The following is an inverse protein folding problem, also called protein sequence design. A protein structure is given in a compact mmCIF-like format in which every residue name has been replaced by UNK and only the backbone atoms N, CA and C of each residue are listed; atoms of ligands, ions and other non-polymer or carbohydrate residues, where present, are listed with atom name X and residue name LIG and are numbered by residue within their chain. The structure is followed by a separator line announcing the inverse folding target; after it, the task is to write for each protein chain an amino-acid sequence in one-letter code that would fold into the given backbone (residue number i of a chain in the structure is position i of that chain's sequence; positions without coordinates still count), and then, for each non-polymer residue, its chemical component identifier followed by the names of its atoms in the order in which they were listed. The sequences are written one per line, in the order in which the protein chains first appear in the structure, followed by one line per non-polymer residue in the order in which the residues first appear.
data_IF_882711983397
#
_entry.id   IF_882711983397
#
_cell.length_a   1.000
_cell.length_b   1.000
_cell.length_c   1.000
_cell.angle_alpha   90.00
_cell.angle_beta   90.00
_cell.angle_gamma   90.00
#
_symmetry.space_group_name_H-M   'P 1'
#
loop_
_entity.id
_entity.type
_entity.pdbx_description
1 polymer ?
#
# COMPACT_ATOMS: atom_id res chain seq x y z
N UNK A 1 44.54 4.60 34.28
CA UNK A 1 43.22 4.47 34.05
C UNK A 1 42.94 5.14 33.23
N UNK A 2 43.15 4.77 31.95
CA UNK A 2 43.16 5.95 31.01
C UNK A 2 42.39 4.65 29.51
N UNK A 3 42.48 3.31 29.77
CA UNK A 3 41.88 2.43 28.78
C UNK A 3 40.71 2.23 28.67
N UNK A 4 39.98 2.42 29.43
CA UNK A 4 38.74 1.93 29.93
C UNK A 4 37.31 3.09 29.76
N UNK A 5 37.49 4.15 29.28
CA UNK A 5 36.67 5.25 28.78
C UNK A 5 36.50 5.24 27.26
N UNK A 6 37.94 4.83 26.67
CA UNK A 6 38.15 5.33 25.03
C UNK A 6 37.08 3.94 24.48
N UNK A 7 36.64 2.44 25.37
CA UNK A 7 35.61 1.91 24.59
C UNK A 7 34.43 2.00 24.88
N UNK A 8 33.81 2.88 26.04
CA UNK A 8 32.68 3.14 25.89
C UNK A 8 31.89 4.38 24.98
N UNK A 9 32.84 4.62 24.15
CA UNK A 9 32.60 5.45 23.08
C UNK A 9 32.12 5.25 21.47
N UNK A 10 32.94 3.99 21.42
CA UNK A 10 32.96 2.97 20.08
C UNK A 10 31.31 2.45 20.10
N UNK A 11 30.60 2.08 20.86
CA UNK A 11 29.28 1.52 21.26
C UNK A 11 28.28 1.94 20.88
N UNK A 12 28.50 2.94 20.40
CA UNK A 12 27.67 4.26 20.00
C UNK A 12 26.67 4.81 18.37
N UNK A 13 27.44 3.89 17.39
CA UNK A 13 27.10 3.48 15.97
C UNK A 13 26.56 2.57 16.13
N UNK A 14 26.26 1.06 16.27
CA UNK A 14 25.45 0.27 15.78
C UNK A 14 23.41 0.49 15.94
N UNK A 15 23.16 0.76 14.75
CA UNK A 15 22.41 0.40 14.02
C UNK A 15 21.10 1.21 14.33
N UNK A 16 20.63 2.41 13.46
CA UNK A 16 19.85 2.68 12.81
C UNK A 16 19.58 1.72 11.41
N UNK A 17 19.24 0.87 11.49
CA UNK A 17 18.77 0.34 10.35
C UNK A 17 17.74 0.65 10.08
N UNK A 18 17.84 1.43 8.67
CA UNK A 18 16.66 1.91 8.42
C UNK A 18 15.96 0.82 8.02
N UNK A 19 13.89 0.74 8.13
CA UNK A 19 13.73 -0.71 7.59
C UNK A 19 14.44 -1.13 5.98
N UNK A 20 14.97 -2.28 5.00
CA UNK A 20 15.09 -2.66 4.06
C UNK A 20 14.15 -2.35 3.26
N UNK A 21 14.44 -1.20 2.31
CA UNK A 21 13.28 -1.11 1.02
C UNK A 21 13.76 -1.66 0.30
N UNK A 22 14.83 -2.93 -0.17
CA UNK A 22 14.99 -3.68 -1.22
C UNK A 22 14.01 -4.23 -1.59
N UNK A 23 12.87 -4.94 -1.38
CA UNK A 23 12.11 -5.39 -2.04
C UNK A 23 11.59 -4.19 -3.16
N UNK A 24 11.30 -2.91 -2.87
CA UNK A 24 11.08 -2.15 -3.55
C UNK A 24 12.17 -1.48 -4.54
N UNK A 25 13.57 -1.48 -4.85
CA UNK A 25 14.18 -1.16 -5.25
C UNK A 25 14.50 -2.13 -6.59
N UNK A 26 13.61 -3.68 -6.49
CA UNK A 26 13.66 -4.41 -7.42
C UNK A 26 12.91 -5.05 -8.20
N UNK A 27 11.96 -4.33 -8.17
CA UNK A 27 10.63 -4.37 -8.61
C UNK A 27 10.82 -3.98 -10.16
N UNK A 28 10.39 -4.58 -11.03
CA UNK A 28 10.42 -5.01 -12.41
C UNK A 28 9.58 -3.45 -13.19
N UNK A 29 8.45 -3.39 -12.51
CA UNK A 29 7.38 -2.43 -12.82
C UNK A 29 7.44 -0.95 -12.61
N UNK A 30 6.84 0.17 -13.38
CA UNK A 30 6.69 1.14 -12.93
C UNK A 30 5.35 1.94 -12.08
N UNK A 31 5.72 2.31 -10.83
CA UNK A 31 4.62 2.19 -10.12
C UNK A 31 3.58 3.76 -10.13
N UNK A 32 4.06 4.42 -11.03
CA UNK A 32 2.95 5.34 -11.33
C UNK A 32 2.17 5.16 -12.50
N UNK A 33 2.59 4.42 -13.77
CA UNK A 33 1.97 3.86 -14.72
C UNK A 33 1.15 2.80 -14.02
N UNK A 34 1.29 1.80 -12.67
CA UNK A 34 0.17 1.08 -12.25
C UNK A 34 -0.67 1.86 -11.64
N UNK A 35 -0.39 2.90 -11.00
CA UNK A 35 -1.29 4.04 -10.40
C UNK A 35 -2.73 3.99 -11.05
N UNK A 36 -1.82 3.95 -11.91
CA UNK A 36 -2.97 4.84 -13.23
C UNK A 36 -3.34 4.00 -14.33
N UNK A 37 -2.92 2.69 -14.16
CA UNK A 37 -3.78 1.60 -14.86
C UNK A 37 -4.85 0.59 -14.08
N UNK A 38 -4.80 0.90 -12.44
CA UNK A 38 -5.89 0.23 -11.83
C UNK A 38 -6.79 1.46 -11.84
N UNK A 39 -6.88 2.76 -12.29
CA UNK A 39 -8.12 3.45 -12.43
C UNK A 39 -8.55 3.09 -14.12
N UNK A 40 -8.11 2.48 -15.19
CA UNK A 40 -8.12 2.29 -16.23
C UNK A 40 -8.83 0.82 -16.16
N UNK A 41 -8.56 0.25 -15.42
CA UNK A 41 -8.72 -1.22 -15.77
C UNK A 41 -10.23 -1.67 -14.51
N UNK A 42 -10.41 -0.40 -13.83
CA UNK A 42 -11.97 0.32 -13.09
C UNK A 42 -11.86 -0.80 -11.58
N UNK A 43 -10.76 -0.40 -10.70
CA UNK A 43 -10.19 -1.23 -9.52
C UNK A 43 -10.62 -0.09 -8.52
N UNK A 44 -11.08 0.66 -8.78
CA UNK A 44 -11.69 1.40 -7.61
C UNK A 44 -12.91 1.12 -7.56
N UNK A 45 -13.80 0.57 -8.18
CA UNK A 45 -15.21 0.58 -8.48
C UNK A 45 -15.23 -0.80 -7.40
N UNK A 46 -14.56 -1.62 -7.02
CA UNK A 46 -14.72 -2.58 -5.83
C UNK A 46 -13.48 -2.39 -4.51
N UNK A 47 -12.44 -1.54 -4.51
CA UNK A 47 -11.47 -1.58 -3.75
C UNK A 47 -11.79 -0.16 -3.39
N UNK A 48 -11.01 0.19 -1.89
CA UNK A 48 -10.35 1.83 -1.48
C UNK A 48 -9.20 1.72 -1.82
N UNK A 49 -8.77 2.72 -2.61
CA UNK A 49 -7.13 2.31 -3.20
C UNK A 49 -6.59 4.05 -2.75
N UNK A 50 -5.45 4.23 -2.34
CA UNK A 50 -4.63 5.44 -2.01
C UNK A 50 -4.63 6.01 -3.18
N UNK A 51 -4.50 7.29 -3.03
CA UNK A 51 -4.13 8.15 -4.49
C UNK A 51 -4.40 7.59 -6.11
N UNK A 52 -5.67 7.08 -5.53
CA UNK A 52 -6.29 6.45 -7.44
C UNK A 52 -7.72 7.12 -7.07
N UNK A 53 -7.92 7.76 -7.83
CA UNK A 53 -9.11 8.76 -8.17
C UNK A 53 -10.03 8.54 -7.97
N UNK A 54 -11.82 8.00 -7.44
CA UNK A 54 -13.04 7.69 -7.28
C UNK A 54 -12.79 6.39 -6.82
N UNK A 55 -11.49 5.93 -6.19
CA UNK A 55 -11.68 4.08 -5.86
C UNK A 55 -11.63 4.65 -4.08
N UNK A 56 -12.41 5.06 -3.85
CA UNK A 56 -13.17 4.56 -2.19
C UNK A 56 -14.07 3.78 -2.17
N UNK A 57 -14.42 2.59 -2.93
CA UNK A 57 -15.39 1.81 -2.62
C UNK A 57 -14.93 0.17 -1.59
N UNK A 58 -15.98 -0.34 -1.22
CA UNK A 58 -15.51 -1.46 0.07
C UNK A 58 -16.22 -2.86 -0.53
N UNK A 59 -16.61 -3.43 -1.73
CA UNK A 59 -17.06 -4.29 -2.16
C UNK A 59 -16.20 -5.41 -2.23
N UNK A 60 -14.52 -5.22 -2.41
CA UNK A 60 -13.24 -5.96 -1.97
C UNK A 60 -12.51 -5.12 -0.44
N UNK A 61 -12.04 -5.98 0.03
CA UNK A 61 -11.05 -5.13 1.10
C UNK A 61 -10.38 -3.78 0.50
N UNK A 62 -9.92 -3.35 0.98
CA UNK A 62 -9.21 -2.00 0.95
C UNK A 62 -7.93 -2.49 0.81
N UNK A 63 -7.13 -1.69 -0.33
CA UNK A 63 -5.98 -1.99 -0.33
C UNK A 63 -4.54 -1.20 0.29
N UNK A 64 -5.42 -0.23 1.22
CA UNK A 64 -4.18 0.26 1.64
C UNK A 64 -3.22 -0.67 2.67
N UNK A 65 -1.72 -0.60 3.03
CA UNK A 65 -1.03 -2.01 3.69
C UNK A 65 -0.57 -3.28 2.56
N UNK A 66 -0.98 -3.36 1.10
CA UNK A 66 -0.86 -4.44 0.14
C UNK A 66 0.52 -4.49 0.86
N UNK A 67 1.27 -4.17 0.62
CA UNK A 67 2.85 -4.24 0.61
C UNK A 67 2.97 -5.17 1.87
N UNK A 68 2.41 -5.00 3.32
CA UNK A 68 2.32 -5.99 4.05
C UNK A 68 1.90 -6.48 4.56
N UNK A 69 0.82 -6.94 3.94
CA UNK A 69 0.45 -8.09 3.76
C UNK A 69 1.03 -9.79 3.29
N UNK A 70 1.25 -10.83 4.32
CA UNK A 70 1.54 -11.91 4.11
C UNK A 70 0.74 -12.45 2.95
N UNK A 71 -0.20 -12.39 2.42
CA UNK A 71 -1.38 -12.96 1.61
C UNK A 71 -2.18 -12.31 0.51
N UNK A 72 -2.07 -12.75 -0.72
CA UNK A 72 -3.56 -11.93 -1.79
C UNK A 72 -4.43 -12.81 -1.48
N UNK A 73 -5.72 -12.21 -0.92
CA UNK A 73 -6.87 -13.31 -1.39
C UNK A 73 -6.76 -13.73 -0.02
N UNK A 74 -6.08 -14.10 0.85
CA UNK A 74 -5.85 -15.33 2.16
C UNK A 74 -5.60 -16.65 1.31
N UNK A 75 -4.33 -16.50 -0.18
CA UNK A 75 -4.83 -18.06 -0.80
C UNK A 75 -3.09 -18.03 -1.22
N UNK A 76 -2.47 -16.68 -1.74
CA UNK A 76 -0.90 -16.66 -2.38
C UNK A 76 -0.42 -16.31 -1.26
N UNK A 77 1.14 -16.10 -1.17
CA UNK A 77 1.76 -15.67 -0.61
C UNK A 77 2.26 -14.11 -1.48
N UNK A 78 2.36 -13.35 -0.71
CA UNK A 78 2.47 -12.31 -1.37
C UNK A 78 3.77 -11.76 -2.04
N UNK A 79 3.86 -12.19 -3.34
CA UNK A 79 5.22 -12.07 -3.90
C UNK A 79 4.89 -11.38 -4.94
N UNK A 80 5.76 -11.15 -6.04
CA UNK A 80 5.36 -10.50 -7.54
C UNK A 80 4.98 -11.51 -8.36
N UNK A 81 4.98 -12.12 -8.70
CA UNK A 81 4.96 -13.32 -9.37
C UNK A 81 3.52 -14.02 -8.36
N UNK A 82 2.91 -14.03 -7.57
CA UNK A 82 1.80 -14.41 -7.42
C UNK A 82 0.57 -12.96 -7.54
N UNK A 83 1.00 -12.09 -7.45
CA UNK A 83 0.09 -10.57 -7.68
C UNK A 83 -0.36 -10.34 -9.06
N UNK A 84 1.05 -10.79 -10.20
CA UNK A 84 0.63 -10.69 -11.21
C UNK A 84 -0.10 -11.26 -12.08
N UNK A 85 0.26 -12.90 -11.59
CA UNK A 85 -1.07 -13.94 -11.90
C UNK A 85 -2.45 -14.10 -10.94
N UNK A 86 -2.18 -13.42 -9.85
CA UNK A 86 -4.11 -12.93 -9.52
C UNK A 86 -4.36 -11.77 -10.20
N UNK A 87 -3.40 -10.64 -10.51
CA UNK A 87 -4.46 -9.62 -11.25
C UNK A 87 -4.84 -10.12 -12.74
N UNK A 88 -3.75 -11.08 -13.22
CA UNK A 88 -4.73 -12.10 -14.76
C UNK A 88 -5.45 -12.44 -14.46
N UNK A 89 -5.59 -13.26 -13.67
CA UNK A 89 -7.13 -14.50 -13.86
C UNK A 89 -7.03 -14.38 -12.16
N UNK A 90 -7.78 -14.08 -11.46
CA UNK A 90 -7.95 -14.25 -9.90
C UNK A 90 -8.68 -15.99 -9.73
N UNK A 91 -9.77 -16.16 -10.60
CA UNK A 91 -10.67 -16.95 -10.45
C UNK A 91 -9.61 -18.70 -10.92
N UNK A 92 -8.68 -18.86 -11.84
CA UNK A 92 -7.79 -19.56 -11.78
C UNK A 92 -6.47 -20.49 -10.45
N UNK A 93 -6.94 -19.04 -9.36
CA UNK A 93 -5.91 -19.23 -8.10
C UNK A 93 -7.21 -19.68 -7.35
N UNK A 94 -8.42 -19.21 -7.56
CA UNK A 94 -9.67 -18.79 -6.16
C UNK A 94 -10.57 -18.79 -7.02
N UNK A 95 -11.54 -19.86 -7.21
CA UNK A 95 -12.28 -20.61 -8.28
C UNK A 95 -13.61 -19.83 -7.20
N UNK A 96 -13.54 -19.64 -6.25
CA UNK A 96 -14.71 -18.86 -5.99
C UNK A 96 -14.94 -17.14 -5.14
N UNK A 97 -13.60 -16.84 -5.98
CA UNK A 97 -13.48 -15.21 -5.30
C UNK A 97 -14.34 -14.38 -6.17
N UNK A 98 -15.41 -13.42 -6.13
CA UNK A 98 -15.62 -12.59 -6.07
C UNK A 98 -14.77 -11.69 -7.11
N UNK A 99 -13.92 -11.23 -7.31
CA UNK A 99 -13.39 -10.47 -8.08
C UNK A 99 -12.73 -11.07 -9.54
N UNK A 100 -13.82 -10.35 -10.65
CA UNK A 100 -13.91 -10.66 -11.92
C UNK A 100 -12.08 -10.86 -12.82
N UNK A 101 -12.14 -11.77 -13.65
CA UNK A 101 -11.14 -12.06 -14.95
C UNK A 101 -11.49 -10.14 -15.58
N UNK A 102 -10.33 -9.42 -15.26
CA UNK A 102 -10.23 -7.96 -15.90
C UNK A 102 -9.16 -7.60 -16.94
N UNK A 103 -9.33 -9.18 -17.33
CA UNK A 103 -8.01 -9.20 -18.81
C UNK A 103 -7.36 -8.51 -18.64
N UNK A 104 -6.23 -8.45 -17.53
CA UNK A 104 -4.99 -7.77 -17.16
C UNK A 104 -4.06 -8.45 -18.56
N UNK A 105 -3.38 -7.84 -18.71
CA UNK A 105 -1.56 -8.13 -19.71
C UNK A 105 -1.33 -7.94 -18.21
N UNK A 106 0.04 -9.32 -18.85
CA UNK A 106 1.26 -9.31 -17.89
C UNK A 106 1.89 -8.13 -17.36
N UNK A 107 2.25 -7.43 -18.77
CA UNK A 107 2.89 -6.42 -18.41
C UNK A 107 2.00 -5.19 -17.64
N UNK A 108 1.04 -4.79 -17.76
CA UNK A 108 0.07 -3.53 -16.96
C UNK A 108 0.25 -4.69 -15.35
N UNK A 109 0.08 -5.67 -15.04
CA UNK A 109 0.17 -6.33 -14.00
C UNK A 109 1.36 -6.52 -13.32
N UNK A 110 2.28 -6.33 -14.23
CA UNK A 110 3.52 -5.89 -13.24
C UNK A 110 3.58 -4.50 -13.03
N UNK A 111 3.47 -3.55 -13.80
CA UNK A 111 3.22 -2.28 -13.26
C UNK A 111 2.36 -1.77 -12.22
N UNK A 112 1.45 -2.39 -12.04
CA UNK A 112 0.07 -2.52 -10.85
C UNK A 112 0.54 -3.33 -9.61
N UNK A 113 1.42 -4.50 -9.92
CA UNK A 113 2.40 -5.03 -9.08
C UNK A 113 3.19 -4.25 -8.03
N UNK A 114 3.83 -3.34 -8.82
CA UNK A 114 4.94 -2.21 -8.45
C UNK A 114 4.42 -1.52 -7.54
N UNK A 115 3.26 -0.55 -8.32
CA UNK A 115 2.47 0.14 -7.19
C UNK A 115 1.72 -0.74 -5.99
N UNK A 116 1.54 -1.18 -5.84
CA UNK A 116 0.31 -2.32 -4.89
C UNK A 116 1.55 -2.47 -3.81
N UNK A 117 2.66 -2.69 -4.26
CA UNK A 117 4.04 -2.95 -3.07
C UNK A 117 4.30 -1.90 -2.67
N UNK A 118 4.39 -0.52 -3.19
CA UNK A 118 4.24 0.74 -2.22
C UNK A 118 3.56 0.71 -1.18
N UNK A 119 2.18 0.28 -1.04
CA UNK A 119 1.18 0.75 -0.11
C UNK A 119 1.51 0.05 1.15
N UNK A 120 1.93 0.48 1.99
CA UNK A 120 2.42 0.58 3.01
C UNK A 120 1.20 0.58 3.87
N UNK A 121 1.00 -0.03 5.21
CA UNK A 121 0.17 0.71 6.45
C UNK A 121 1.03 1.44 7.53
N UNK A 122 0.00 2.07 7.62
CA UNK A 122 0.25 3.45 8.53
C UNK A 122 0.73 2.75 9.84
N UNK A 123 1.77 2.72 10.48
CA UNK A 123 2.43 1.82 11.99
C UNK A 123 0.91 2.29 12.96
N UNK A 124 0.54 1.37 13.49
CA UNK A 124 -0.51 1.40 15.11
C UNK A 124 0.25 2.64 15.72
N UNK A 125 1.48 2.89 15.84
CA UNK A 125 1.89 3.56 17.02
C UNK A 125 1.60 4.99 16.04
N UNK A 126 2.31 5.11 14.99
CA UNK A 126 1.83 6.36 14.27
C UNK A 126 0.80 6.99 14.09
N UNK A 127 -0.45 6.31 13.61
CA UNK A 127 -1.81 6.30 13.85
C UNK A 127 -2.63 7.05 15.41
N UNK A 128 -2.32 6.16 16.35
CA UNK A 128 -1.90 6.34 18.01
C UNK A 128 -2.02 7.89 18.23
N UNK A 129 -0.58 8.07 17.69
CA UNK A 129 0.20 9.50 18.29
C UNK A 129 -0.46 10.36 17.57
N UNK A 130 -0.56 10.34 16.16
CA UNK A 130 -1.27 11.30 15.17
C UNK A 130 -2.93 11.89 16.17
N UNK A 131 -3.71 10.95 16.20
CA UNK A 131 -5.01 10.93 16.61
C UNK A 131 -4.85 11.13 18.36
N UNK A 132 -3.78 11.24 19.14
CA UNK A 132 -3.81 11.97 20.52
C UNK A 132 -3.27 13.32 20.19
N UNK A 133 -2.70 13.80 19.16
CA UNK A 133 -2.24 15.06 19.01
C UNK A 133 -3.71 15.69 18.44
N UNK A 134 -4.36 15.63 17.49
CA UNK A 134 -5.64 15.86 16.77
C UNK A 134 -6.38 15.97 18.10
N UNK A 135 -7.01 15.48 18.70
CA UNK A 135 -7.60 15.38 19.99
C UNK A 135 -6.89 16.42 20.99
N UNK A 136 -5.95 16.19 20.89
CA UNK A 136 -4.97 17.76 22.21
C UNK A 136 -5.52 18.66 21.40
N UNK A 137 -4.87 18.84 19.80
CA UNK A 137 -4.80 20.12 19.36
C UNK A 137 -5.82 21.36 19.04
N UNK A 138 -7.01 20.08 18.72
CA UNK A 138 -8.39 20.75 17.98
C UNK A 138 -7.90 20.62 16.25
N UNK A 139 -6.91 20.42 15.95
CA UNK A 139 -6.22 20.78 14.70
C UNK A 139 -6.16 18.95 13.61
N UNK A 140 -7.17 18.72 13.16
CA UNK A 140 -7.15 18.13 11.90
C UNK A 140 -5.82 17.19 11.53
N UNK A 141 -4.77 16.60 11.73
CA UNK A 141 -3.98 16.36 10.95
C UNK A 141 -3.53 16.17 9.81
N UNK A 142 -3.23 16.55 8.55
CA UNK A 142 -3.28 16.66 6.89
C UNK A 142 -4.36 15.12 6.53
N UNK A 143 -5.31 15.83 6.81
CA UNK A 143 -6.71 14.93 5.69
C UNK A 143 -5.65 14.96 4.27
N UNK A 144 -5.93 13.75 3.97
CA UNK A 144 -5.56 13.65 2.03
C UNK A 144 -6.30 15.10 1.20
N UNK A 145 -5.49 15.37 0.69
CA UNK A 145 -5.58 16.52 -0.05
C UNK A 145 -7.16 16.45 -0.48
N UNK A 146 -8.05 16.51 -0.42
CA UNK A 146 -8.96 16.18 -1.12
C UNK A 146 -9.72 17.43 -2.59
N UNK A 147 -9.70 16.33 -3.46
CA UNK A 147 -9.62 17.47 -4.98
C UNK A 147 -10.55 18.50 -4.97
N UNK A 148 -9.83 19.43 -5.88
CA UNK A 148 -10.48 20.93 -5.81
C UNK A 148 -11.99 20.74 -6.14
N UNK A 149 -12.46 19.64 -6.39
CA UNK A 149 -14.22 19.94 -7.31
C UNK A 149 -14.92 19.81 -5.83
N UNK A 150 -15.43 20.59 -5.03
CA UNK A 150 -16.18 20.42 -4.11
C UNK A 150 -17.96 19.78 -4.07
N UNK A 151 -17.74 18.62 -4.68
CA UNK A 151 -19.13 18.31 -4.71
C UNK A 151 -18.98 17.15 -3.23
N UNK A 152 -19.85 17.90 -3.16
CA UNK A 152 -21.06 17.26 -1.53
C UNK A 152 -22.07 16.30 -2.07
N UNK A 153 -22.02 15.10 -2.00
CA UNK A 153 -22.69 14.13 -2.14
C UNK A 153 -23.72 14.34 -0.99
N UNK A 154 -24.67 14.83 -1.48
CA UNK A 154 -26.02 15.39 -0.55
C UNK A 154 -26.54 14.04 -0.49
N UNK A 155 -26.53 13.69 1.19
CA UNK A 155 -27.69 12.34 1.38
C UNK A 155 -29.07 12.80 1.15
N UNK A 156 -29.74 12.28 0.35
CA UNK A 156 -30.86 12.14 -0.11
C UNK A 156 -31.32 10.41 0.66
#
# INVERSE_FOLDING_TARGET
MGVAVAVWLLALSVGCRAPQEPRLANLSGDAERGRQLMAVYGCGSCHTIPNVPGANTVVGPPLWGMADRGYIGGVLPNTEAAMIRWLMNPQTVATRTAMPNLYVTEEDATHMTAYLQTLRAEPVLVRMVRGYIERATGRPGSAPLRSPDGLTTGTD
#
